data_IF_388184189477
#
_entry.id   IF_388184189477
#
_cell.length_a   1.000
_cell.length_b   1.000
_cell.length_c   1.000
_cell.angle_alpha   90.00
_cell.angle_beta   90.00
_cell.angle_gamma   90.00
#
_symmetry.space_group_name_H-M   'P 1'
#
loop_
_entity.id
_entity.type
_entity.pdbx_description
1 polymer ?
#
# COMPACT_ATOMS: atom_id res chain seq x y z
N UNK A 1 -4.04 -9.25 17.80
CA UNK A 1 -3.39 -10.33 16.85
C UNK A 1 -4.18 -9.37 15.77
N UNK A 2 -3.87 -8.44 14.52
CA UNK A 2 -4.28 -7.80 13.32
C UNK A 2 -4.49 -9.47 12.80
N UNK A 3 -5.78 -9.28 12.49
CA UNK A 3 -6.37 -10.89 11.31
C UNK A 3 -6.19 -10.34 10.08
N UNK A 4 -5.76 -9.14 9.56
CA UNK A 4 -5.85 -9.07 8.12
C UNK A 4 -4.31 -9.31 7.80
N UNK A 5 -3.49 -9.64 8.23
CA UNK A 5 -1.84 -10.07 7.76
C UNK A 5 -1.99 -11.89 7.18
N UNK A 6 -1.73 -12.24 6.07
CA UNK A 6 -1.50 -12.99 5.96
C UNK A 6 -0.47 -13.77 5.76
N UNK A 7 0.07 -14.50 6.22
CA UNK A 7 1.69 -15.27 5.89
C UNK A 7 1.14 -16.26 5.41
N UNK A 8 2.04 -16.85 3.99
CA UNK A 8 2.15 -18.51 3.61
C UNK A 8 3.47 -18.62 3.49
N UNK A 9 3.38 -20.51 4.33
CA UNK A 9 4.36 -20.85 4.63
C UNK A 9 5.02 -20.72 5.97
N UNK A 10 4.37 -20.46 7.03
CA UNK A 10 4.55 -20.55 8.33
C UNK A 10 3.27 -20.52 8.75
N UNK A 11 2.98 -21.05 9.61
CA UNK A 11 2.08 -21.26 10.90
C UNK A 11 2.04 -19.65 11.23
N UNK A 12 0.69 -19.76 11.68
CA UNK A 12 0.03 -18.63 12.39
C UNK A 12 0.81 -18.22 14.17
N UNK A 13 1.12 -19.18 14.82
CA UNK A 13 1.47 -19.24 15.86
C UNK A 13 2.97 -19.12 15.34
N UNK A 14 3.95 -19.14 14.96
CA UNK A 14 5.33 -18.86 14.30
C UNK A 14 5.08 -17.82 14.35
N UNK A 15 4.02 -16.85 13.62
CA UNK A 15 4.34 -15.89 13.38
C UNK A 15 3.85 -15.00 14.26
N UNK A 16 2.80 -14.96 15.36
CA UNK A 16 2.84 -14.55 16.54
C UNK A 16 4.22 -13.85 17.43
N UNK A 17 5.08 -15.17 17.25
CA UNK A 17 6.50 -14.66 17.82
C UNK A 17 7.50 -13.95 17.30
N UNK A 18 7.31 -13.93 15.63
CA UNK A 18 8.24 -13.21 14.95
C UNK A 18 7.96 -11.64 14.80
N UNK A 19 6.32 -11.09 15.02
CA UNK A 19 5.75 -10.28 14.70
C UNK A 19 6.17 -9.42 16.07
N UNK A 20 7.28 -8.18 15.84
CA UNK A 20 7.81 -7.44 17.01
C UNK A 20 6.63 -6.05 17.69
N UNK A 21 6.11 -5.85 19.02
CA UNK A 21 5.25 -4.66 19.39
C UNK A 21 5.54 -3.60 18.45
N UNK A 22 6.73 -3.10 17.78
CA UNK A 22 6.71 -2.04 16.81
C UNK A 22 5.89 -2.37 15.32
N UNK A 23 6.25 -3.52 15.11
CA UNK A 23 5.73 -3.82 13.40
C UNK A 23 3.71 -4.26 13.78
N UNK A 24 3.42 -4.46 14.91
CA UNK A 24 2.16 -4.31 15.24
C UNK A 24 1.37 -3.06 14.85
N UNK A 25 2.50 -2.17 15.65
CA UNK A 25 1.62 -0.85 15.73
C UNK A 25 1.30 -0.16 14.13
N UNK A 26 2.50 -0.19 13.47
CA UNK A 26 3.02 0.08 11.96
C UNK A 26 1.87 -0.67 11.04
N UNK A 27 1.53 -1.94 11.70
CA UNK A 27 0.23 -2.53 11.08
C UNK A 27 -0.59 -2.36 11.08
N UNK A 28 -1.47 -1.93 12.84
CA UNK A 28 -2.21 -1.17 12.94
C UNK A 28 -2.63 -0.05 12.35
N UNK A 29 -1.43 0.98 12.23
CA UNK A 29 -1.81 2.32 11.64
C UNK A 29 -2.31 2.04 9.94
N UNK A 30 -1.65 1.10 9.63
CA UNK A 30 -1.51 0.64 8.26
C UNK A 30 -2.94 0.63 8.16
N UNK A 31 -3.83 -0.43 8.53
CA UNK A 31 -4.78 -0.77 8.59
C UNK A 31 -6.24 0.40 8.66
N UNK A 32 -5.79 1.59 9.57
CA UNK A 32 -6.85 2.32 9.35
C UNK A 32 -7.12 3.23 8.30
N UNK A 33 -6.50 2.93 7.09
CA UNK A 33 -6.26 3.81 6.06
C UNK A 33 -6.41 2.73 4.94
N UNK A 34 -6.30 1.74 4.62
CA UNK A 34 -6.24 0.40 3.65
C UNK A 34 -7.45 -0.55 4.30
N UNK A 35 -8.09 -0.72 3.94
CA UNK A 35 -8.82 -2.07 3.84
C UNK A 35 -8.35 -3.12 3.02
N UNK A 36 -8.29 -4.30 3.30
CA UNK A 36 -7.54 -5.36 2.67
C UNK A 36 -6.60 -6.43 3.40
N UNK A 37 -6.63 -6.99 2.41
CA UNK A 37 -5.56 -8.46 3.03
C UNK A 37 -3.91 -7.95 2.77
N UNK A 38 -2.90 -8.04 3.74
CA UNK A 38 -1.63 -8.00 3.49
C UNK A 38 -1.08 -9.39 3.59
N UNK A 39 -0.08 -10.08 2.44
CA UNK A 39 0.17 -11.33 1.88
C UNK A 39 1.86 -11.17 2.28
N UNK A 40 2.92 -11.58 2.69
CA UNK A 40 3.89 -12.27 3.16
C UNK A 40 4.48 -13.42 2.12
N UNK A 41 5.13 -13.18 1.64
CA UNK A 41 5.62 -14.27 0.58
C UNK A 41 7.07 -15.21 1.65
N UNK A 42 7.35 -15.53 2.27
CA UNK A 42 8.38 -15.73 3.27
C UNK A 42 9.17 -16.38 2.30
N UNK A 43 9.63 -16.81 0.96
CA UNK A 43 10.51 -17.63 0.25
C UNK A 43 11.07 -16.33 -0.45
N UNK A 44 10.23 -15.30 -1.14
CA UNK A 44 10.76 -14.30 -2.16
C UNK A 44 10.96 -13.38 -1.20
N UNK A 45 10.67 -13.22 -0.24
CA UNK A 45 10.34 -11.74 0.47
C UNK A 45 9.71 -10.62 0.29
N UNK A 46 8.57 -10.93 -0.45
CA UNK A 46 7.39 -9.87 -0.99
C UNK A 46 6.41 -9.71 0.01
N UNK A 47 6.89 -8.77 0.14
CA UNK A 47 4.81 -8.12 0.34
C UNK A 47 3.65 -7.72 -0.30
N UNK A 48 2.69 -8.12 -0.90
CA UNK A 48 1.76 -7.65 -1.27
C UNK A 48 0.25 -7.40 -0.64
N UNK A 49 -0.03 -6.30 -0.86
CA UNK A 49 -1.51 -5.83 -0.48
C UNK A 49 -2.35 -6.08 -1.66
N UNK A 50 -4.26 -6.67 -0.65
CA UNK A 50 -4.73 -7.09 -1.57
C UNK A 50 -5.89 -6.15 -1.35
N UNK A 51 -6.57 -5.43 -2.04
CA UNK A 51 -7.56 -4.37 -1.41
C UNK A 51 -8.78 -4.41 -2.62
N UNK A 52 -9.83 -3.78 -2.42
CA UNK A 52 -10.94 -2.94 -3.08
C UNK A 52 -10.03 -1.32 -3.36
N UNK A 53 -9.56 -0.88 -2.90
CA UNK A 53 -9.66 0.88 -2.96
C UNK A 53 -8.86 0.90 -4.39
N UNK A 54 -9.11 1.41 -5.17
CA UNK A 54 -8.61 2.41 -6.26
C UNK A 54 -7.09 3.54 -5.99
N UNK A 55 -6.48 2.62 -5.63
CA UNK A 55 -5.20 3.52 -5.42
C UNK A 55 -4.89 4.46 -6.89
N UNK A 56 -5.37 4.22 -7.78
CA UNK A 56 -4.63 4.76 -9.20
C UNK A 56 -5.70 5.79 -9.51
N UNK A 57 -6.40 6.69 -8.90
CA UNK A 57 -7.08 7.89 -8.98
C UNK A 57 -6.53 8.80 -8.83
N UNK A 58 -6.62 9.55 -9.62
CA UNK A 58 -6.22 10.63 -9.90
C UNK A 58 -6.58 12.03 -9.85
N UNK A 59 -6.02 13.07 -9.21
CA UNK A 59 -6.20 14.18 -8.88
C UNK A 59 -7.03 15.16 -9.87
N UNK A 60 -6.64 14.56 -10.84
CA UNK A 60 -6.88 15.58 -12.50
C UNK A 60 -8.30 15.57 -13.01
N UNK A 61 -8.97 16.37 -13.34
CA UNK A 61 -10.08 15.85 -14.22
C UNK A 61 -9.62 15.70 -15.51
N UNK A 62 -10.38 15.63 -16.73
CA UNK A 62 -10.23 14.90 -17.97
C UNK A 62 -10.07 16.78 -18.62
N UNK A 63 -9.29 17.63 -18.72
CA UNK A 63 -8.64 18.32 -19.65
C UNK A 63 -8.56 17.87 -20.73
N UNK A 64 -9.22 18.72 -21.49
CA UNK A 64 -9.13 18.36 -23.54
C UNK A 64 -7.52 19.21 -23.34
N UNK A 65 -6.59 18.32 -23.22
CA UNK A 65 -5.60 18.12 -24.22
C UNK A 65 -5.62 18.38 -25.47
N UNK A 66 -4.94 19.36 -26.33
CA UNK A 66 -5.00 19.42 -27.40
C UNK A 66 -3.22 19.99 -28.35
N UNK A 67 -2.39 19.81 -27.47
CA UNK A 67 -1.04 19.45 -27.89
C UNK A 67 -0.34 19.30 -26.57
N UNK A 68 1.05 19.07 -27.11
CA UNK A 68 2.16 18.98 -26.48
C UNK A 68 2.48 19.26 -24.98
N UNK A 69 3.12 20.76 -24.83
CA UNK A 69 2.81 21.82 -23.71
C UNK A 69 2.10 21.36 -22.69
N UNK A 70 0.19 21.47 -23.47
CA UNK A 70 -0.80 21.34 -22.53
C UNK A 70 -0.15 19.93 -21.77
N UNK A 71 -0.02 19.17 -22.62
CA UNK A 71 0.14 17.42 -21.87
C UNK A 71 1.02 17.84 -21.18
N UNK A 72 2.47 18.11 -21.15
CA UNK A 72 3.34 17.98 -20.21
C UNK A 72 3.01 18.96 -19.26
N UNK A 73 2.04 20.22 -19.15
CA UNK A 73 1.94 20.69 -18.12
C UNK A 73 1.30 19.39 -17.22
N UNK A 74 -0.09 19.19 -17.75
CA UNK A 74 -1.02 18.22 -17.15
C UNK A 74 -0.08 17.07 -16.57
N UNK A 75 0.69 16.21 -17.16
CA UNK A 75 1.30 15.30 -16.48
C UNK A 75 2.30 15.68 -15.42
N UNK A 76 2.68 16.75 -14.94
CA UNK A 76 3.28 17.71 -14.15
C UNK A 76 2.64 17.84 -13.09
N UNK A 77 1.78 18.01 -13.17
CA UNK A 77 0.25 18.42 -11.82
C UNK A 77 -0.95 17.06 -11.60
N UNK A 78 -0.36 16.66 -12.19
CA UNK A 78 -1.23 14.79 -12.17
C UNK A 78 -0.57 14.14 -10.82
N UNK A 79 -1.46 14.18 -9.57
CA UNK A 79 -1.10 12.91 -8.57
C UNK A 79 -2.33 11.69 -8.28
N UNK A 80 -1.59 11.30 -7.85
CA UNK A 80 -2.46 9.40 -7.16
C UNK A 80 -2.63 9.79 -5.75
N UNK A 81 -3.01 10.63 -5.02
CA UNK A 81 -2.67 10.40 -3.83
C UNK A 81 -3.35 9.53 -2.74
N UNK A 82 -3.98 8.61 -3.10
CA UNK A 82 -3.87 7.24 -2.58
C UNK A 82 -3.11 5.99 -2.65
N UNK A 83 -2.33 6.45 -3.83
CA UNK A 83 -1.02 5.27 -4.39
C UNK A 83 0.12 6.19 -3.17
N UNK A 84 0.34 7.17 -3.46
CA UNK A 84 1.57 8.37 -2.61
C UNK A 84 1.57 8.12 -1.26
N UNK A 85 -0.38 7.79 -0.82
CA UNK A 85 0.03 7.86 0.95
C UNK A 85 0.14 5.85 1.09
N UNK A 86 -0.30 5.10 -0.06
CA UNK A 86 -0.47 3.64 -0.03
C UNK A 86 1.27 3.36 0.30
N UNK A 87 2.24 4.01 -0.62
CA UNK A 87 3.72 3.86 -0.58
C UNK A 87 4.51 4.27 0.46
N UNK A 88 4.08 4.97 0.99
CA UNK A 88 4.58 6.07 2.34
C UNK A 88 4.02 4.93 3.53
N UNK A 89 2.81 4.45 3.72
CA UNK A 89 2.57 3.89 4.68
C UNK A 89 3.62 2.05 4.66
N UNK A 90 3.20 1.43 3.08
CA UNK A 90 4.01 0.26 2.52
C UNK A 90 5.62 0.21 2.93
N UNK A 91 5.93 1.44 2.31
CA UNK A 91 7.88 1.68 3.30
C UNK A 91 8.10 1.79 4.86
N UNK A 92 6.88 2.18 5.53
CA UNK A 92 7.05 2.41 6.98
C UNK A 92 7.20 1.06 7.40
N UNK A 93 6.82 -0.33 6.87
CA UNK A 93 6.79 -1.70 7.28
C UNK A 93 7.57 -2.09 6.90
N UNK A 94 8.66 -1.97 6.18
CA UNK A 94 9.87 -2.51 6.04
C UNK A 94 11.16 -1.94 6.33
N UNK A 95 10.95 -0.41 6.92
CA UNK A 95 11.88 0.15 7.17
C UNK A 95 12.31 -0.28 9.23
#
# INVERSE_FOLDING_TARGET
MNRNLKIFGRSQHELAKSISPSMTLKLHDFFQHFKGDLIYHHQEQILCYVGEQNLLQTTSKRDQINDIPALRGHLRTMTMPQYQRFQELMLNLIR
#
